data_IF_301370174514
#
_entry.id   IF_301370174514
#
_cell.length_a   1.000
_cell.length_b   1.000
_cell.length_c   1.000
_cell.angle_alpha   90.00
_cell.angle_beta   90.00
_cell.angle_gamma   90.00
#
_symmetry.space_group_name_H-M   'P 1'
#
loop_
_entity.id
_entity.type
_entity.pdbx_description
1 polymer ?
#
# COMPACT_ATOMS: atom_id res chain seq x y z
N UNK A 1 -15.87 64.70 4.87
CA UNK A 1 -16.19 62.90 4.68
C UNK A 1 -15.03 62.43 5.06
N UNK A 2 -14.46 62.00 6.09
CA UNK A 2 -13.54 61.24 6.22
C UNK A 2 -13.71 59.75 5.54
N UNK A 3 -12.82 59.40 4.54
CA UNK A 3 -12.67 57.82 4.16
C UNK A 3 -13.24 57.08 4.94
N UNK A 4 -14.46 56.00 4.82
CA UNK A 4 -14.32 54.66 5.53
C UNK A 4 -13.12 54.26 6.40
N UNK A 5 -13.10 53.93 7.26
CA UNK A 5 -11.74 53.35 7.64
C UNK A 5 -11.88 51.52 7.05
N UNK A 6 -11.23 51.44 6.21
CA UNK A 6 -11.11 50.24 5.52
C UNK A 6 -11.31 48.94 7.33
N UNK A 7 -12.13 48.02 7.08
CA UNK A 7 -11.98 47.27 8.13
C UNK A 7 -11.17 46.28 7.34
N UNK A 8 -10.19 45.81 8.32
CA UNK A 8 -9.50 44.51 7.86
C UNK A 8 -10.37 43.08 7.59
N UNK A 9 -11.24 42.94 8.43
CA UNK A 9 -12.07 41.59 8.18
C UNK A 9 -13.63 42.12 8.18
N UNK A 10 -14.29 40.79 7.41
CA UNK A 10 -15.61 41.05 6.53
C UNK A 10 -16.44 41.75 7.82
N UNK A 11 -17.66 41.66 7.50
CA UNK A 11 -18.72 41.85 8.63
C UNK A 11 -18.93 40.35 9.24
N UNK A 12 -18.97 40.17 10.85
CA UNK A 12 -19.26 39.06 11.18
C UNK A 12 -20.50 38.48 10.85
N UNK A 13 -21.35 38.37 9.95
CA UNK A 13 -22.21 37.54 9.29
C UNK A 13 -22.00 37.12 8.44
N UNK A 14 -20.51 38.19 7.56
CA UNK A 14 -20.41 37.12 6.46
C UNK A 14 -18.89 36.60 6.61
N UNK A 15 -18.66 36.62 8.35
CA UNK A 15 -17.70 35.35 8.57
C UNK A 15 -18.33 33.88 9.27
N UNK A 16 -19.26 34.55 9.88
CA UNK A 16 -20.45 33.21 10.27
C UNK A 16 -20.87 32.27 8.89
N UNK A 17 -21.29 33.01 8.26
CA UNK A 17 -22.01 32.34 6.75
C UNK A 17 -20.69 31.45 6.28
N UNK A 18 -19.27 31.72 5.79
CA UNK A 18 -18.18 31.44 5.74
C UNK A 18 -18.07 30.13 6.39
N UNK A 19 -17.95 29.96 7.66
CA UNK A 19 -17.20 29.11 9.22
C UNK A 19 -18.59 28.21 9.17
N UNK A 20 -19.78 28.46 8.82
CA UNK A 20 -21.34 27.73 8.93
C UNK A 20 -20.91 26.22 7.70
N UNK A 21 -20.95 27.29 6.44
CA UNK A 21 -20.29 26.59 5.49
C UNK A 21 -19.58 25.48 5.60
N UNK A 22 -18.31 25.87 6.12
CA UNK A 22 -17.17 24.89 6.19
C UNK A 22 -17.47 23.65 7.17
N UNK A 23 -18.12 23.83 8.24
CA UNK A 23 -18.66 22.91 9.03
C UNK A 23 -20.20 22.14 8.54
N UNK A 24 -20.64 23.00 7.39
CA UNK A 24 -21.63 21.92 7.11
C UNK A 24 -20.93 21.16 5.75
N UNK A 25 -19.47 21.22 5.45
CA UNK A 25 -18.67 20.36 4.74
C UNK A 25 -19.09 20.46 3.07
N UNK A 26 -19.85 21.70 2.87
CA UNK A 26 -20.16 22.52 1.77
C UNK A 26 -18.91 23.14 0.96
N UNK A 27 -17.84 22.33 0.73
CA UNK A 27 -16.64 23.30 0.09
C UNK A 27 -16.36 24.02 -0.76
N UNK A 28 -17.13 23.74 -1.92
CA UNK A 28 -17.13 24.70 -2.92
C UNK A 28 -17.78 25.49 -2.78
N UNK A 29 -18.70 26.00 -2.08
CA UNK A 29 -19.61 27.52 -0.94
C UNK A 29 -18.60 27.95 -0.75
N UNK A 30 -17.80 27.42 0.43
CA UNK A 30 -16.50 28.15 0.78
C UNK A 30 -15.73 28.70 0.45
N UNK A 31 -15.07 27.40 -1.10
CA UNK A 31 -14.20 28.28 -2.07
C UNK A 31 -14.84 29.61 -2.65
N UNK A 32 -16.17 29.27 -2.94
CA UNK A 32 -16.75 30.64 -3.98
C UNK A 32 -16.84 31.82 -3.07
N UNK A 33 -17.30 31.74 -1.91
CA UNK A 33 -17.84 32.98 -0.91
C UNK A 33 -16.33 33.32 -0.05
N UNK A 34 -15.41 32.63 0.51
CA UNK A 34 -14.29 32.57 0.77
C UNK A 34 -12.96 33.63 0.25
N UNK A 35 -13.43 32.68 -1.31
CA UNK A 35 -12.49 33.69 -2.86
C UNK A 35 -12.67 35.12 -2.79
N UNK A 36 -14.25 35.44 -3.15
CA UNK A 36 -14.88 36.42 -2.91
C UNK A 36 -14.11 37.53 -2.26
N UNK A 37 -14.23 37.09 -0.26
CA UNK A 37 -13.86 37.98 0.81
C UNK A 37 -12.85 37.69 0.95
N UNK A 38 -12.17 37.17 0.22
CA UNK A 38 -10.42 37.10 0.15
C UNK A 38 -10.02 38.40 -0.97
N UNK A 39 -10.73 38.52 -1.95
CA UNK A 39 -10.96 40.04 -2.83
C UNK A 39 -10.53 40.96 -1.81
N UNK A 40 -12.05 40.86 -1.47
CA UNK A 40 -12.35 42.34 -0.79
C UNK A 40 -11.94 42.77 0.22
N UNK A 41 -11.14 41.58 1.30
CA UNK A 41 -10.85 41.57 2.55
C UNK A 41 -9.40 40.70 2.83
N UNK A 42 -8.16 41.41 1.74
CA UNK A 42 -7.31 40.85 1.26
C UNK A 42 -6.08 40.58 2.72
N UNK A 43 -6.73 41.40 3.78
CA UNK A 43 -5.71 41.38 5.14
C UNK A 43 -6.65 40.65 6.21
N UNK A 44 -7.43 40.07 5.84
CA UNK A 44 -8.41 39.12 6.42
C UNK A 44 -7.68 37.69 7.35
N UNK A 45 -7.16 37.87 8.60
CA UNK A 45 -6.05 36.23 8.97
C UNK A 45 -7.17 35.32 8.56
N UNK A 46 -8.98 35.28 8.93
CA UNK A 46 -9.96 34.31 9.24
C UNK A 46 -10.43 34.01 7.89
N UNK A 47 -10.60 34.73 6.78
CA UNK A 47 -10.93 34.26 5.78
C UNK A 47 -9.86 33.75 5.19
N UNK A 48 -8.40 33.69 4.88
CA UNK A 48 -7.43 32.94 4.45
C UNK A 48 -7.13 31.89 5.32
N UNK A 49 -7.42 31.55 6.51
CA UNK A 49 -7.66 30.61 7.19
C UNK A 49 -8.58 29.39 6.73
N UNK A 50 -10.21 30.05 6.79
CA UNK A 50 -11.20 29.21 6.54
C UNK A 50 -10.90 28.39 4.74
N UNK A 51 -10.25 29.19 4.03
CA UNK A 51 -10.22 29.12 2.48
C UNK A 51 -8.90 28.05 2.44
N UNK A 52 -7.99 28.73 3.38
CA UNK A 52 -6.52 27.57 3.08
C UNK A 52 -6.85 25.74 3.66
N UNK A 53 -7.73 25.73 4.99
CA UNK A 53 -8.17 24.67 5.50
C UNK A 53 -9.32 23.73 4.83
N UNK A 54 -10.16 24.59 3.94
CA UNK A 54 -10.85 24.10 3.39
C UNK A 54 -10.30 22.96 2.04
N UNK A 55 -9.44 23.89 1.69
CA UNK A 55 -8.33 22.82 0.20
C UNK A 55 -7.47 22.45 0.84
N UNK A 56 -6.78 22.27 1.54
CA UNK A 56 -6.81 21.46 2.30
C UNK A 56 -7.42 20.33 2.23
N UNK A 57 -8.89 20.06 3.29
CA UNK A 57 -9.70 19.03 3.23
C UNK A 57 -10.30 18.85 2.27
N UNK A 58 -10.21 19.45 1.31
CA UNK A 58 -10.51 19.06 -0.17
C UNK A 58 -9.43 18.53 -0.84
N UNK A 59 -8.09 17.89 -0.33
CA UNK A 59 -6.88 17.46 -0.62
C UNK A 59 -6.10 18.59 -1.62
N UNK A 60 -6.36 19.46 -1.94
CA UNK A 60 -5.84 20.77 -3.04
C UNK A 60 -4.55 20.91 -1.98
N UNK A 61 -3.58 20.35 -1.71
CA UNK A 61 -2.69 20.49 -0.99
C UNK A 61 -1.52 22.02 -1.31
N UNK A 62 -1.44 22.05 -2.78
CA UNK A 62 -0.68 23.30 -3.34
C UNK A 62 -1.22 24.18 -3.07
N UNK A 63 -3.35 24.74 -3.34
CA UNK A 63 -3.93 25.61 -3.47
C UNK A 63 -3.71 26.22 -1.70
N UNK A 64 -3.95 25.16 -1.02
CA UNK A 64 -4.17 25.31 0.73
C UNK A 64 -2.75 25.81 0.87
N UNK A 65 -1.45 25.66 0.46
CA UNK A 65 -0.19 26.19 0.70
C UNK A 65 -0.20 27.70 0.64
N UNK A 66 -0.90 28.23 -0.21
CA UNK A 66 -0.54 29.74 -0.92
C UNK A 66 -1.74 30.62 0.30
N UNK A 67 -2.65 29.92 0.36
CA UNK A 67 -3.45 30.71 1.23
C UNK A 67 -3.54 30.50 2.77
N UNK A 68 -2.52 29.76 3.30
CA UNK A 68 -2.11 29.20 4.51
C UNK A 68 -0.95 30.06 4.67
N UNK A 69 -0.08 30.08 4.06
CA UNK A 69 1.15 31.60 4.08
C UNK A 69 0.60 32.61 4.55
N UNK A 70 -0.32 33.10 3.25
CA UNK A 70 -0.74 34.01 3.43
C UNK A 70 -1.55 34.62 4.54
N UNK A 71 -2.32 33.84 5.27
CA UNK A 71 -2.96 33.27 6.94
C UNK A 71 -2.07 33.91 7.68
N UNK A 72 -0.75 33.17 7.43
CA UNK A 72 0.25 32.75 8.74
C UNK A 72 0.72 34.13 8.86
N UNK A 73 1.49 34.66 7.48
CA UNK A 73 1.73 36.41 7.57
C UNK A 73 0.73 37.83 8.17
N UNK A 74 -0.35 37.41 8.42
CA UNK A 74 -1.06 38.26 8.82
C UNK A 74 -1.83 37.66 10.41
N UNK A 75 -1.58 36.64 11.22
CA UNK A 75 -1.73 35.90 12.07
C UNK A 75 -0.39 35.26 12.42
N UNK A 76 0.36 35.37 12.73
CA UNK A 76 1.89 34.74 13.05
C UNK A 76 2.06 33.95 14.33
N UNK A 77 0.82 34.17 15.07
CA UNK A 77 0.97 33.66 16.71
C UNK A 77 -0.78 32.65 16.95
N UNK A 78 -0.83 32.41 15.59
CA UNK A 78 -1.78 31.43 15.43
C UNK A 78 -1.71 29.74 15.73
N UNK A 79 -1.59 29.19 16.55
CA UNK A 79 -0.99 27.96 16.52
C UNK A 79 -1.61 26.77 15.38
N UNK A 80 -2.79 26.82 14.96
CA UNK A 80 -3.66 26.31 14.17
C UNK A 80 -3.07 27.09 12.78
N UNK A 81 -2.86 27.82 12.27
CA UNK A 81 -2.81 27.96 11.38
C UNK A 81 -1.28 27.64 10.73
N UNK A 82 -0.41 27.37 11.73
CA UNK A 82 1.16 26.75 11.81
C UNK A 82 0.63 25.34 11.92
N UNK A 83 0.06 24.81 12.37
CA UNK A 83 -0.21 23.14 12.22
C UNK A 83 -0.69 22.82 11.04
N UNK A 84 -1.91 23.87 9.99
CA UNK A 84 -2.78 23.25 8.85
C UNK A 84 -1.67 23.64 7.59
N UNK A 85 -0.67 24.73 7.68
CA UNK A 85 0.12 25.22 6.90
C UNK A 85 0.95 23.87 6.91
N UNK A 86 1.87 23.27 8.20
CA UNK A 86 2.72 22.41 8.25
C UNK A 86 2.29 21.12 7.09
N UNK A 87 0.58 20.49 7.76
CA UNK A 87 -0.15 19.41 6.73
C UNK A 87 -0.02 19.99 5.50
N UNK A 88 -0.53 20.85 5.24
CA UNK A 88 -0.23 21.30 3.54
C UNK A 88 0.47 21.36 2.88
N UNK A 89 2.12 21.82 3.60
CA UNK A 89 3.62 21.61 3.11
C UNK A 89 3.65 19.68 3.00
N UNK A 90 2.95 19.29 4.36
CA UNK A 90 3.36 17.95 4.00
C UNK A 90 2.97 17.10 2.83
N UNK A 91 1.79 17.72 2.41
CA UNK A 91 0.99 17.13 1.32
C UNK A 91 1.44 16.94 0.06
N UNK A 92 2.21 18.15 -0.35
CA UNK A 92 3.18 18.99 -1.41
C UNK A 92 4.35 18.55 -0.94
N UNK A 93 4.46 17.70 -0.19
CA UNK A 93 6.01 17.02 -0.08
C UNK A 93 7.05 17.45 0.71
N UNK A 94 6.97 19.07 0.94
CA UNK A 94 7.73 19.99 1.41
C UNK A 94 7.66 19.77 2.88
N UNK A 95 8.50 18.41 3.19
CA UNK A 95 8.46 17.72 4.54
C UNK A 95 9.01 18.49 5.89
N UNK A 96 10.51 19.12 5.41
CA UNK A 96 11.01 20.09 6.09
C UNK A 96 10.41 21.35 7.01
N UNK A 97 9.59 21.96 5.91
CA UNK A 97 8.86 23.33 6.27
C UNK A 97 8.06 22.69 6.96
N UNK A 98 7.44 21.56 6.60
CA UNK A 98 6.08 21.24 7.19
C UNK A 98 6.80 20.58 9.38
N UNK A 99 7.66 20.23 8.46
CA UNK A 99 8.66 19.92 10.47
C UNK A 99 8.52 21.37 11.10
N UNK A 100 9.05 22.46 10.67
CA UNK A 100 9.34 24.02 11.41
C UNK A 100 7.92 24.04 11.58
N UNK A 101 7.21 24.36 10.89
CA UNK A 101 5.20 24.76 11.35
C UNK A 101 5.36 24.02 12.18
N UNK A 102 4.55 22.91 12.18
CA UNK A 102 4.43 21.97 13.37
C UNK A 102 5.04 22.46 14.74
N UNK A 103 6.81 22.59 14.87
CA UNK A 103 7.13 22.96 16.21
C UNK A 103 6.75 23.84 16.29
N UNK A 104 6.93 25.42 15.22
CA UNK A 104 6.20 26.63 15.87
C UNK A 104 4.46 26.13 16.12
N UNK A 105 4.03 25.47 15.78
CA UNK A 105 2.78 25.25 16.29
C UNK A 105 2.53 24.77 18.14
N UNK A 106 3.82 23.87 17.95
CA UNK A 106 3.60 23.43 19.35
C UNK A 106 4.18 23.99 20.25
N UNK A 107 5.48 25.17 19.81
CA UNK A 107 6.10 26.18 20.58
C UNK A 107 4.57 27.11 20.87
N UNK A 108 3.83 27.20 20.34
CA UNK A 108 2.86 28.53 20.81
C UNK A 108 1.56 27.43 21.92
N UNK A 109 1.49 26.42 21.24
CA UNK A 109 0.82 25.73 22.15
C UNK A 109 1.16 24.49 22.45
N UNK A 110 1.64 23.49 22.93
CA UNK A 110 2.42 22.62 23.62
C UNK A 110 1.51 21.38 23.81
N UNK A 111 -0.08 21.87 23.99
CA UNK A 111 -0.72 20.56 24.43
C UNK A 111 -1.85 20.01 23.31
N UNK A 112 -1.23 20.65 21.99
CA UNK A 112 -2.05 20.43 21.12
C UNK A 112 -1.94 18.62 20.44
N UNK A 113 -2.62 17.69 20.99
CA UNK A 113 -2.26 16.60 20.18
C UNK A 113 -2.55 16.16 18.57
N UNK A 114 -3.16 16.83 18.48
CA UNK A 114 -3.46 16.95 16.65
C UNK A 114 -1.99 17.52 16.09
N UNK A 115 -1.49 18.76 16.42
CA UNK A 115 0.12 18.98 15.84
C UNK A 115 1.18 18.04 16.24
N UNK A 116 0.80 17.19 17.56
CA UNK A 116 1.73 16.29 17.95
C UNK A 116 1.26 15.34 16.80
N UNK A 117 0.46 14.79 16.48
CA UNK A 117 -0.07 13.50 15.68
C UNK A 117 0.51 14.34 14.05
N UNK A 118 0.12 15.37 13.54
CA UNK A 118 0.52 15.77 12.36
C UNK A 118 2.14 15.78 12.29
N UNK A 119 3.23 16.26 13.91
CA UNK A 119 4.27 16.11 13.23
C UNK A 119 4.60 14.28 13.47
N UNK A 120 3.83 13.85 13.89
CA UNK A 120 4.28 12.26 13.51
C UNK A 120 4.30 11.78 12.45
N UNK A 121 3.57 12.25 11.37
CA UNK A 121 3.16 12.22 10.02
C UNK A 121 4.44 12.35 9.36
N UNK A 122 4.45 13.89 9.52
CA UNK A 122 6.00 14.74 8.62
C UNK A 122 6.94 13.67 9.08
N UNK A 123 7.40 13.21 10.50
CA UNK A 123 8.44 12.34 10.04
C UNK A 123 8.21 11.03 10.15
N UNK A 124 7.31 10.24 10.15
CA UNK A 124 7.49 9.41 8.99
C UNK A 124 7.38 8.98 7.78
N UNK A 125 6.83 10.38 6.86
CA UNK A 125 7.43 10.59 5.79
C UNK A 125 8.76 11.21 5.58
N UNK A 126 9.37 11.40 6.27
CA UNK A 126 10.89 11.99 6.36
C UNK A 126 12.32 10.56 7.07
N UNK A 127 11.08 9.33 6.82
CA UNK A 127 12.00 8.11 7.13
C UNK A 127 12.34 7.98 9.30
N UNK A 128 11.65 8.73 10.05
CA UNK A 128 12.22 9.09 10.98
C UNK A 128 11.35 8.08 12.11
N UNK A 129 11.10 7.04 11.84
CA UNK A 129 10.16 6.16 12.34
C UNK A 129 10.16 6.18 13.88
N UNK A 130 11.08 6.34 14.51
CA UNK A 130 11.51 6.21 15.95
C UNK A 130 10.89 7.37 16.77
N UNK A 131 11.25 8.76 16.12
CA UNK A 131 10.48 9.61 16.52
C UNK A 131 9.34 10.33 16.45
N UNK A 132 8.81 9.88 15.43
CA UNK A 132 7.74 9.53 15.07
C UNK A 132 6.09 8.77 16.10
N UNK A 133 6.80 7.72 16.33
CA UNK A 133 6.12 6.95 17.15
C UNK A 133 6.09 7.80 18.50
N UNK A 134 6.91 8.25 19.21
CA UNK A 134 6.95 9.35 20.28
C UNK A 134 6.11 10.41 20.26
N UNK A 135 6.14 11.08 18.96
CA UNK A 135 4.79 12.14 18.78
C UNK A 135 3.76 11.47 18.80
N UNK A 136 3.43 9.99 18.02
CA UNK A 136 1.82 9.63 18.36
C UNK A 136 1.76 9.12 19.85
N UNK A 137 2.42 8.82 20.37
CA UNK A 137 2.50 8.70 22.35
C UNK A 137 1.98 9.77 22.78
N UNK A 138 2.83 10.57 22.42
CA UNK A 138 2.51 12.08 23.37
C UNK A 138 1.06 12.45 22.47
N UNK A 139 0.56 12.34 21.73
CA UNK A 139 -0.68 12.67 21.37
C UNK A 139 -1.75 11.86 21.83
N UNK A 140 -1.73 10.77 22.01
CA UNK A 140 -2.18 9.69 22.58
C UNK A 140 -2.40 10.10 24.24
N UNK A 141 -1.77 10.22 24.49
CA UNK A 141 -1.15 10.40 26.14
C UNK A 141 -2.41 12.01 26.24
N UNK A 142 -2.79 12.84 25.17
CA UNK A 142 -3.42 14.11 25.60
C UNK A 142 -4.74 14.04 25.34
N UNK A 143 -4.82 13.12 24.18
CA UNK A 143 -6.42 12.81 23.83
C UNK A 143 -5.84 11.18 22.96
N UNK A 144 -6.27 10.31 24.49
CA UNK A 144 -6.50 8.83 23.90
C UNK A 144 -7.31 7.71 23.13
N UNK A 145 -8.78 9.15 22.55
CA UNK A 145 -9.73 8.50 21.35
C UNK A 145 -9.41 8.83 19.72
N UNK A 146 -8.24 9.89 20.04
CA UNK A 146 -7.54 9.99 18.64
C UNK A 146 -6.91 9.19 17.95
N UNK A 147 -8.03 8.42 17.03
CA UNK A 147 -8.14 7.04 16.24
C UNK A 147 -7.10 7.36 15.05
N UNK A 148 -7.09 8.95 14.09
CA UNK A 148 -6.46 8.67 13.32
C UNK A 148 -3.98 8.86 13.90
N UNK A 149 -4.08 9.10 15.01
CA UNK A 149 -3.08 9.06 15.33
C UNK A 149 -2.45 7.80 15.83
N UNK A 150 -4.09 6.89 16.81
CA UNK A 150 -3.77 5.35 16.85
C UNK A 150 -3.13 4.54 15.80
N UNK A 151 -4.00 4.83 15.04
CA UNK A 151 -3.94 3.71 13.41
C UNK A 151 -2.42 4.10 12.89
N UNK A 152 -1.86 5.39 12.72
CA UNK A 152 -0.74 5.45 11.94
C UNK A 152 0.42 4.57 12.95
N UNK A 153 -0.12 5.29 14.67
CA UNK A 153 1.43 4.18 15.39
C UNK A 153 1.54 2.87 14.76
N UNK A 154 -0.05 2.61 15.13
CA UNK A 154 -0.35 0.68 14.65
C UNK A 154 0.15 0.29 13.36
N UNK A 155 0.61 1.30 12.47
CA UNK A 155 1.05 1.07 11.20
C UNK A 155 2.89 1.40 11.67
N UNK A 156 3.59 1.84 12.07
CA UNK A 156 4.82 1.78 12.69
C UNK A 156 5.02 0.44 13.28
N UNK A 157 4.45 0.31 14.74
CA UNK A 157 4.08 -1.12 14.90
C UNK A 157 4.45 -2.34 13.97
N UNK A 158 3.51 -2.73 13.13
CA UNK A 158 3.05 -3.46 12.13
C UNK A 158 4.89 -3.61 11.14
N UNK A 159 5.17 -2.35 10.93
CA UNK A 159 6.50 -2.34 10.63
C UNK A 159 7.68 -2.59 11.15
N UNK A 160 7.77 -3.13 12.23
CA UNK A 160 9.01 -3.59 13.41
C UNK A 160 8.26 -4.72 13.48
N UNK A 161 7.08 -5.49 12.90
CA UNK A 161 6.88 -6.81 13.60
C UNK A 161 6.30 -7.01 14.55
N UNK A 162 5.98 -5.83 15.55
CA UNK A 162 4.88 -5.74 16.52
C UNK A 162 3.55 -6.20 16.40
N UNK A 163 2.89 -7.03 15.65
CA UNK A 163 1.66 -7.59 15.24
C UNK A 163 0.45 -7.30 15.93
N UNK A 164 1.01 -8.27 17.24
CA UNK A 164 -0.49 -8.13 18.56
C UNK A 164 -0.64 -6.69 18.74
N UNK A 165 0.29 -5.85 18.99
CA UNK A 165 0.58 -4.31 19.24
C UNK A 165 -0.64 -3.73 18.16
N UNK A 166 0.17 -4.03 17.11
CA UNK A 166 -0.52 -3.00 15.57
C UNK A 166 -2.48 -3.74 15.82
N UNK A 167 -2.93 -4.64 15.93
CA UNK A 167 -3.56 -4.98 16.35
C UNK A 167 -4.63 -4.71 16.73
N UNK A 168 -3.86 -4.48 17.99
CA UNK A 168 -5.02 -4.11 19.54
C UNK A 168 -5.29 -2.05 19.39
N UNK A 169 -4.55 -1.70 18.70
CA UNK A 169 -4.50 -0.10 18.45
C UNK A 169 -5.30 0.17 17.17
N UNK A 170 -5.14 -0.52 15.86
CA UNK A 170 -6.13 -0.59 14.96
C UNK A 170 -7.44 -1.21 15.26
N UNK A 171 -8.38 -2.09 16.17
CA UNK A 171 -8.99 -2.10 17.04
C UNK A 171 -9.56 -1.20 18.12
N UNK A 172 -8.96 -0.78 18.63
CA UNK A 172 -9.25 0.43 19.61
C UNK A 172 -9.84 1.92 18.45
N UNK A 173 -8.57 2.22 17.05
CA UNK A 173 -8.80 3.14 16.13
C UNK A 173 -10.40 3.20 15.74
N UNK A 174 -10.81 2.11 15.06
CA UNK A 174 -11.97 1.56 14.75
C UNK A 174 -12.78 1.56 15.51
N UNK A 175 -13.26 1.08 17.30
CA UNK A 175 -13.70 1.71 17.89
C UNK A 175 -14.21 2.68 18.04
N UNK A 176 -13.29 4.19 18.08
CA UNK A 176 -13.45 5.33 18.16
C UNK A 176 -13.70 6.18 17.04
N UNK A 177 -13.70 5.83 16.30
CA UNK A 177 -13.92 5.79 14.53
C UNK A 177 -14.43 4.80 13.73
N UNK A 178 -15.54 4.40 13.60
CA UNK A 178 -15.96 3.06 12.49
C UNK A 178 -15.82 3.74 11.32
N UNK A 179 -16.00 4.88 10.64
CA UNK A 179 -15.69 5.06 9.77
C UNK A 179 -14.52 5.36 8.83
N UNK A 180 -13.56 5.02 10.12
CA UNK A 180 -12.05 5.31 8.91
C UNK A 180 -11.76 3.98 8.51
N UNK A 181 -12.06 4.44 7.27
CA UNK A 181 -11.32 3.40 6.43
C UNK A 181 -10.31 2.83 5.97
N UNK A 182 -9.02 3.47 6.41
CA UNK A 182 -7.47 3.21 6.32
C UNK A 182 -7.74 2.47 7.20
N UNK A 183 -8.25 2.85 8.68
CA UNK A 183 -8.20 1.58 9.85
C UNK A 183 -8.98 0.06 9.54
N UNK A 184 -9.53 0.13 8.75
CA UNK A 184 -10.23 -1.07 8.12
C UNK A 184 -9.36 -1.95 7.05
N UNK A 185 -8.73 -1.41 6.24
CA UNK A 185 -7.67 -2.11 5.39
C UNK A 185 -6.10 -2.17 5.96
N UNK A 186 -6.01 -1.44 6.81
CA UNK A 186 -4.86 -1.72 8.05
C UNK A 186 -4.93 -2.71 8.41
N UNK A 187 -5.75 -2.75 9.43
CA UNK A 187 -5.96 -4.36 9.93
C UNK A 187 -6.34 -5.49 9.19
N UNK A 188 -7.55 -5.62 7.96
CA UNK A 188 -7.17 -6.65 7.10
C UNK A 188 -6.25 -6.83 6.46
N UNK A 189 -5.61 -6.25 6.47
CA UNK A 189 -3.81 -6.28 5.66
C UNK A 189 -3.06 -6.98 6.44
N UNK A 190 -2.76 -6.33 7.62
CA UNK A 190 -2.27 -7.21 9.20
C UNK A 190 -2.38 -8.84 8.84
N UNK A 191 -3.95 -8.66 9.21
CA UNK A 191 -4.28 -10.05 9.42
C UNK A 191 -4.11 -11.08 8.28
N UNK A 192 -3.95 -10.48 6.83
CA UNK A 192 -3.47 -11.53 5.64
C UNK A 192 -1.87 -11.47 5.81
N UNK A 193 -1.12 -10.46 6.00
CA UNK A 193 0.18 -10.41 6.30
C UNK A 193 0.87 -11.35 7.00
N UNK A 194 -0.02 -11.70 8.20
CA UNK A 194 0.08 -13.28 9.32
C UNK A 194 -0.53 -14.18 9.26
N UNK A 195 -1.15 -14.15 7.88
CA UNK A 195 -1.71 -15.20 7.85
C UNK A 195 -3.68 -16.09 7.98
N UNK A 196 -4.17 -14.78 9.25
CA UNK A 196 -5.52 -15.05 9.25
C UNK A 196 -6.30 -14.56 7.85
N UNK A 197 -5.96 -15.13 7.03
CA UNK A 197 -7.24 -14.93 6.35
C UNK A 197 -8.52 -14.86 6.34
N UNK A 198 -9.30 -15.75 7.11
CA UNK A 198 -10.34 -15.81 7.41
C UNK A 198 -10.69 -14.46 8.35
N UNK A 199 -10.43 -14.41 9.54
CA UNK A 199 -10.45 -12.92 10.29
C UNK A 199 -10.73 -11.66 9.72
N UNK A 200 -9.38 -11.85 8.24
CA UNK A 200 -9.20 -10.21 7.57
C UNK A 200 -10.97 -10.37 6.72
N UNK A 201 -11.38 -11.79 6.33
CA UNK A 201 -12.96 -11.05 6.17
C UNK A 201 -13.88 -10.78 6.72
N UNK A 202 -13.94 -11.40 7.92
CA UNK A 202 -14.48 -11.01 9.08
C UNK A 202 -14.46 -9.61 9.18
N UNK A 203 -13.00 -9.16 9.39
CA UNK A 203 -13.19 -7.46 9.37
C UNK A 203 -13.32 -6.48 8.39
N UNK A 204 -13.73 -6.72 7.11
CA UNK A 204 -13.45 -6.74 5.76
C UNK A 204 -15.01 -6.39 5.34
N UNK A 205 -15.91 -7.39 6.38
CA UNK A 205 -17.26 -7.95 5.97
C UNK A 205 -17.83 -6.18 7.06
N UNK A 206 -17.06 -6.00 8.21
CA UNK A 206 -17.69 -5.03 9.52
C UNK A 206 -17.19 -3.87 8.64
N UNK A 207 -15.86 -3.71 8.21
CA UNK A 207 -15.78 -2.35 7.70
C UNK A 207 -16.48 -1.79 6.30
N UNK A 208 -17.03 -2.83 5.35
CA UNK A 208 -17.96 -2.66 4.55
C UNK A 208 -19.58 -2.05 5.10
N UNK A 209 -19.75 -2.58 6.26
CA UNK A 209 -20.87 -1.94 6.50
C UNK A 209 -20.80 -0.77 7.54
N UNK A 210 -19.96 -0.43 7.72
CA UNK A 210 -19.11 1.15 8.71
C UNK A 210 -18.52 2.24 7.99
N UNK A 211 -18.30 2.07 6.76
CA UNK A 211 -17.69 2.85 5.83
C UNK A 211 -18.80 3.41 4.46
N UNK A 212 -19.01 4.65 4.39
CA UNK A 212 -19.63 4.35 3.25
C UNK A 212 -19.06 4.85 1.88
N UNK A 213 -17.96 6.26 2.43
CA UNK A 213 -17.11 6.45 0.70
C UNK A 213 -15.65 5.46 1.00
N UNK A 214 -15.65 5.17 -0.10
CA UNK A 214 -14.38 4.12 -0.77
C UNK A 214 -14.57 2.47 -0.14
N UNK A 215 -15.78 2.48 -0.06
CA UNK A 215 -16.21 1.01 0.05
C UNK A 215 -15.67 0.09 -0.79
N UNK A 216 -15.29 0.06 -1.74
CA UNK A 216 -14.68 -0.34 -3.05
C UNK A 216 -13.67 -1.11 -2.32
N UNK A 217 -12.44 -0.06 -1.79
CA UNK A 217 -11.45 -0.61 -1.61
C UNK A 217 -11.45 -1.92 -1.07
N UNK A 218 -12.40 -1.73 0.86
CA UNK A 218 -12.82 -2.84 1.21
C UNK A 218 -13.19 -4.38 0.67
N UNK A 219 -13.91 -3.73 -0.57
CA UNK A 219 -14.60 -4.87 -1.48
C UNK A 219 -13.77 -5.27 -2.15
N UNK A 220 -12.36 -4.82 -2.17
CA UNK A 220 -11.20 -5.27 -3.57
C UNK A 220 -10.32 -6.74 -2.14
N UNK A 221 -10.32 -5.98 -0.96
CA UNK A 221 -9.55 -6.88 -0.34
C UNK A 221 -10.23 -8.26 0.10
N UNK A 222 -11.51 -7.99 0.07
CA UNK A 222 -12.39 -8.93 0.57
C UNK A 222 -12.74 -9.88 -0.95
N UNK A 223 -12.76 -9.71 -1.95
CA UNK A 223 -12.50 -10.21 -2.81
C UNK A 223 -11.12 -11.11 -2.73
N UNK A 224 -10.30 -11.13 -2.54
CA UNK A 224 -9.05 -11.39 -2.62
C UNK A 224 -8.91 -12.28 -1.28
N UNK A 225 -9.25 -12.13 -0.56
CA UNK A 225 -9.63 -12.96 0.31
C UNK A 225 -10.55 -14.27 0.11
N UNK A 226 -11.82 -13.90 -0.29
CA UNK A 226 -12.42 -14.76 -0.98
C UNK A 226 -11.87 -15.79 -1.84
N UNK A 227 -10.99 -15.57 -2.64
CA UNK A 227 -9.98 -16.34 -3.84
C UNK A 227 -9.15 -16.75 -2.78
N UNK A 228 -8.34 -16.64 -1.75
CA UNK A 228 -7.43 -17.59 -1.30
C UNK A 228 -8.47 -17.92 -0.05
N UNK A 229 -9.30 -18.31 -0.05
CA UNK A 229 -10.56 -19.03 0.93
C UNK A 229 -10.80 -20.07 0.09
N UNK A 230 -10.91 -19.74 -0.80
CA UNK A 230 -11.56 -20.92 -1.81
C UNK A 230 -13.05 -20.33 -1.83
N UNK A 231 -13.72 -18.96 -1.84
CA UNK A 231 -15.24 -18.62 -1.55
C UNK A 231 -15.48 -18.36 -3.02
N UNK A 232 -15.68 -18.94 -4.14
CA UNK A 232 -16.00 -18.32 -5.31
C UNK A 232 -17.27 -17.66 -5.52
N UNK A 233 -18.20 -18.11 -4.47
CA UNK A 233 -19.90 -17.32 -4.06
C UNK A 233 -19.19 -16.35 -3.51
N UNK A 234 -18.84 -16.00 -2.52
CA UNK A 234 -18.77 -14.95 -1.90
C UNK A 234 -17.66 -13.73 -2.60
N UNK A 235 -16.82 -14.28 -3.39
CA UNK A 235 -16.32 -13.03 -3.89
C UNK A 235 -17.05 -12.92 -5.29
N UNK A 236 -17.91 -13.60 -6.25
CA UNK A 236 -19.08 -13.24 -7.02
C UNK A 236 -19.87 -12.37 -6.77
N UNK A 237 -20.56 -12.47 -5.88
CA UNK A 237 -21.06 -11.64 -4.91
C UNK A 237 -20.31 -10.18 -4.38
N UNK A 238 -19.64 -10.38 -4.27
CA UNK A 238 -18.81 -8.86 -3.75
C UNK A 238 -18.52 -8.22 -5.26
N UNK A 239 -17.96 -8.76 -6.09
CA UNK A 239 -17.53 -8.22 -7.18
C UNK A 239 -18.80 -8.06 -8.31
N UNK A 240 -19.82 -8.55 -8.23
CA UNK A 240 -21.73 -7.83 -8.86
C UNK A 240 -22.26 -7.11 -8.12
N UNK A 241 -21.61 -6.70 -6.35
CA UNK A 241 -22.47 -5.77 -6.00
C UNK A 241 -21.22 -4.53 -6.05
N UNK A 242 -20.36 -4.14 -6.52
CA UNK A 242 -19.15 -3.29 -6.49
C UNK A 242 -18.72 -2.98 -7.72
N UNK A 243 -18.50 -3.93 -8.97
CA UNK A 243 -17.91 -4.00 -9.85
C UNK A 243 -18.17 -2.52 -10.19
N UNK A 244 -19.41 -1.83 -10.67
CA UNK A 244 -19.98 -1.23 -11.28
C UNK A 244 -19.81 0.35 -10.70
N UNK A 245 -18.92 0.60 -9.54
CA UNK A 245 -18.46 1.54 -8.29
C UNK A 245 -17.00 1.49 -8.60
N UNK A 246 -16.45 1.30 -9.65
CA UNK A 246 -14.82 1.21 -9.86
C UNK A 246 -14.90 2.14 -10.90
N UNK A 247 -14.67 3.58 -10.73
CA UNK A 247 -14.41 4.76 -11.47
C UNK A 247 -13.74 4.14 -12.98
N UNK A 248 -13.47 4.23 -13.94
CA UNK A 248 -12.60 4.36 -15.02
C UNK A 248 -11.15 5.24 -14.66
N UNK A 249 -11.28 6.40 -13.59
CA UNK A 249 -9.99 6.71 -13.43
C UNK A 249 -9.28 5.67 -12.65
N UNK A 250 -9.80 4.83 -11.97
CA UNK A 250 -9.02 4.13 -10.90
C UNK A 250 -7.93 3.05 -11.66
N UNK A 251 -6.92 3.01 -12.20
CA UNK A 251 -6.40 1.82 -13.06
C UNK A 251 -6.04 0.82 -12.36
N UNK A 252 -5.09 1.05 -10.98
CA UNK A 252 -4.79 -0.30 -10.08
C UNK A 252 -6.11 -0.92 -10.05
N UNK A 253 -7.09 -0.32 -9.30
CA UNK A 253 -8.28 -1.46 -9.28
C UNK A 253 -8.57 -2.25 -9.92
N UNK A 254 -9.08 -1.30 -11.72
CA UNK A 254 -9.39 -2.15 -12.23
C UNK A 254 -8.67 -3.38 -12.77
N UNK A 255 -7.49 -3.02 -12.79
CA UNK A 255 -6.47 -4.06 -13.08
C UNK A 255 -6.70 -5.45 -11.93
N UNK A 256 -6.98 -4.89 -10.74
CA UNK A 256 -7.57 -5.73 -9.68
C UNK A 256 -8.25 -6.29 -9.22
N UNK A 257 -9.70 -5.41 -9.91
CA UNK A 257 -10.96 -6.50 -10.17
C UNK A 257 -11.31 -7.57 -10.98
N UNK A 258 -10.43 -7.00 -12.48
CA UNK A 258 -10.25 -8.06 -13.82
C UNK A 258 -9.10 -9.12 -13.54
N UNK A 259 -7.64 -8.90 -12.45
CA UNK A 259 -7.09 -10.11 -12.37
C UNK A 259 -8.49 -10.99 -11.63
N UNK A 260 -8.79 -10.54 -10.95
CA UNK A 260 -9.74 -11.53 -9.83
C UNK A 260 -10.66 -12.14 -10.66
N UNK A 261 -11.59 -11.54 -11.57
CA UNK A 261 -12.49 -12.02 -12.24
C UNK A 261 -11.84 -13.32 -12.77
N UNK A 262 -10.64 -12.97 -13.93
CA UNK A 262 -9.64 -13.97 -14.84
C UNK A 262 -9.39 -15.24 -14.17
N UNK A 263 -9.16 -14.59 -13.00
CA UNK A 263 -8.68 -16.05 -11.68
C UNK A 263 -10.06 -17.05 -11.82
N UNK A 264 -11.30 -16.61 -11.22
CA UNK A 264 -12.33 -17.38 -11.37
C UNK A 264 -12.84 -17.80 -12.37
N UNK A 265 -12.54 -17.34 -13.71
CA UNK A 265 -13.20 -17.87 -14.93
C UNK A 265 -11.86 -18.82 -15.38
N UNK A 266 -10.55 -18.78 -14.84
CA UNK A 266 -9.65 -19.72 -15.26
C UNK A 266 -9.58 -20.59 -14.79
N UNK A 267 -10.26 -20.90 -13.33
CA UNK A 267 -11.03 -22.09 -12.67
C UNK A 267 -12.50 -22.92 -13.71
N UNK A 268 -12.91 -21.92 -13.65
CA UNK A 268 -14.25 -22.60 -14.32
C UNK A 268 -13.99 -23.31 -15.81
N UNK A 269 -12.62 -22.19 -16.32
CA UNK A 269 -11.99 -22.96 -18.09
C UNK A 269 -11.62 -24.46 -17.72
N UNK A 270 -10.83 -24.74 -16.34
CA UNK A 270 -9.71 -25.59 -16.26
C UNK A 270 -9.92 -26.82 -14.89
N UNK A 271 -11.18 -27.12 -15.17
CA UNK A 271 -11.75 -27.84 -13.37
C UNK A 271 -10.36 -28.73 -13.37
N UNK A 272 -9.91 -29.16 -14.13
CA UNK A 272 -9.02 -30.41 -14.16
C UNK A 272 -7.85 -29.85 -13.05
N UNK A 273 -7.63 -28.94 -13.13
CA UNK A 273 -6.59 -28.13 -11.96
C UNK A 273 -7.31 -28.08 -10.58
N UNK A 274 -8.38 -28.22 -10.25
CA UNK A 274 -8.75 -27.95 -8.91
C UNK A 274 -9.08 -29.46 -8.20
N UNK A 275 -9.03 -30.08 -8.58
CA UNK A 275 -9.54 -31.21 -8.19
C UNK A 275 -9.90 -31.58 -6.58
N UNK A 276 -10.68 -32.77 -6.34
CA UNK A 276 -11.09 -32.54 -4.71
C UNK A 276 -10.01 -33.64 -3.82
N UNK A 277 -9.72 -33.24 -3.37
CA UNK A 277 -8.98 -34.59 -2.21
C UNK A 277 -7.74 -33.87 -1.48
N UNK A 278 -7.18 -34.45 -0.79
CA UNK A 278 -5.71 -34.60 -0.39
C UNK A 278 -4.55 -34.26 -0.72
N UNK A 279 -4.09 -32.92 -0.82
CA UNK A 279 -2.45 -33.17 -1.91
C UNK A 279 -1.52 -32.35 -0.32
N UNK A 280 -0.53 -32.41 -0.78
CA UNK A 280 1.26 -31.82 0.11
C UNK A 280 0.71 -30.40 -0.36
N UNK A 281 0.96 -29.62 0.78
CA UNK A 281 0.36 -28.34 0.61
C UNK A 281 2.02 -27.30 -0.31
N UNK A 282 2.08 -26.61 -1.20
CA UNK A 282 2.84 -25.92 -1.24
C UNK A 282 2.44 -24.37 -1.11
N UNK A 283 2.81 -23.86 -0.32
CA UNK A 283 2.91 -22.46 0.68
C UNK A 283 3.70 -21.06 -0.77
N UNK A 284 2.96 -21.25 -1.67
CA UNK A 284 3.34 -20.10 -2.59
C UNK A 284 2.98 -18.24 -1.78
N UNK A 285 4.17 -17.76 -1.64
CA UNK A 285 4.39 -16.42 -1.14
C UNK A 285 5.01 -15.40 -1.79
N UNK A 286 4.42 -13.93 -2.13
CA UNK A 286 4.50 -12.88 -3.21
C UNK A 286 3.49 -12.27 -3.16
N UNK A 287 3.11 -11.53 -4.35
CA UNK A 287 2.42 -11.09 -4.88
C UNK A 287 0.99 -11.35 -5.54
N UNK A 288 0.82 -10.77 -6.65
CA UNK A 288 -0.34 -11.16 -7.65
C UNK A 288 -0.36 -12.52 -8.67
N UNK A 289 1.33 -12.98 -8.26
CA UNK A 289 1.48 -14.44 -8.82
C UNK A 289 1.73 -15.24 -8.10
N UNK A 290 1.72 -15.24 -6.62
CA UNK A 290 0.85 -16.25 -5.37
C UNK A 290 -0.44 -16.47 -5.48
N UNK A 291 -0.91 -15.81 -6.26
CA UNK A 291 -2.92 -15.64 -6.15
C UNK A 291 -3.28 -16.71 -7.53
N UNK A 292 -2.11 -16.53 -8.65
CA UNK A 292 -2.26 -17.43 -9.74
C UNK A 292 -2.52 -18.72 -9.68
N UNK A 293 -1.62 -19.88 -9.27
CA UNK A 293 -2.06 -20.48 -9.23
C UNK A 293 -2.33 -21.50 -7.51
N UNK A 294 -3.23 -20.52 -6.99
CA UNK A 294 -3.92 -20.53 -6.32
C UNK A 294 -4.86 -21.97 -6.28
N UNK A 295 -5.06 -22.76 -5.11
CA UNK A 295 -6.04 -24.07 -4.89
C UNK A 295 -5.51 -24.81 -6.21
N UNK A 296 -4.57 -24.52 -7.01
CA UNK A 296 -4.47 -25.45 -8.24
C UNK A 296 -3.42 -26.57 -7.66
N UNK A 297 -3.91 -27.93 -8.20
CA UNK A 297 -2.82 -29.07 -8.16
C UNK A 297 -2.15 -29.51 -9.30
N UNK A 298 -0.78 -29.48 -9.30
CA UNK A 298 0.13 -29.77 -10.52
C UNK A 298 1.31 -30.80 -10.25
N UNK A 299 1.72 -31.35 -11.35
CA UNK A 299 3.04 -31.90 -10.62
C UNK A 299 4.49 -31.09 -9.95
N UNK A 300 4.46 -31.85 -9.19
CA UNK A 300 6.02 -30.88 -8.49
C UNK A 300 6.70 -31.81 -8.04
N UNK A 301 8.13 -31.17 -7.42
CA UNK A 301 9.12 -31.76 -7.38
C UNK A 301 9.53 -33.00 -6.71
N UNK A 302 8.71 -33.40 -5.38
CA UNK A 302 7.88 -34.43 -4.40
C UNK A 302 6.68 -35.14 -4.49
N UNK A 303 6.08 -35.31 -5.63
CA UNK A 303 5.23 -35.61 -5.95
C UNK A 303 3.99 -34.19 -5.86
N UNK A 304 2.28 -34.60 -6.14
CA UNK A 304 1.53 -33.98 -6.37
C UNK A 304 1.36 -32.88 -5.52
N UNK A 305 1.68 -31.30 -5.64
CA UNK A 305 1.03 -30.47 -4.71
C UNK A 305 -0.66 -29.60 -5.25
N UNK A 306 -0.86 -29.23 -3.66
CA UNK A 306 -1.82 -27.84 -4.19
C UNK A 306 -1.24 -26.85 -3.79
N UNK A 307 -1.43 -25.81 -4.23
CA UNK A 307 -0.73 -24.66 -4.37
C UNK A 307 -1.79 -23.83 -3.19
N UNK A 308 -0.94 -23.11 -2.31
CA UNK A 308 -1.94 -22.82 -1.04
C UNK A 308 -1.35 -20.92 -1.16
N UNK A 309 -1.81 -19.95 -1.43
CA UNK A 309 -1.48 -18.84 -1.67
C UNK A 309 -0.86 -17.58 -0.66
N UNK A 310 -0.12 -17.39 0.00
CA UNK A 310 0.30 -16.47 1.13
C UNK A 310 0.67 -14.82 0.24
N UNK A 311 -0.72 -14.52 0.26
CA UNK A 311 -0.45 -13.14 -0.38
C UNK A 311 0.04 -11.71 0.58
N UNK A 312 1.33 -11.12 0.04
CA UNK A 312 2.11 -10.08 0.55
C UNK A 312 2.11 -9.02 -0.40
N UNK A 313 0.88 -8.11 -0.34
CA UNK A 313 0.72 -7.28 -1.24
C UNK A 313 1.95 -6.15 -1.18
N UNK A 314 2.26 -6.15 -2.61
CA UNK A 314 3.54 -4.95 -3.12
C UNK A 314 4.44 -5.32 -2.72
N UNK A 315 4.83 -6.89 -2.68
CA UNK A 315 6.19 -7.12 -1.96
C UNK A 315 7.09 -7.14 -3.07
N UNK A 316 8.65 -6.67 -2.99
CA UNK A 316 9.81 -6.84 -4.05
C UNK A 316 11.19 -7.35 -3.74
N UNK A 317 11.65 -7.73 -4.74
CA UNK A 317 13.27 -7.98 -3.74
C UNK A 317 13.77 -6.73 -3.08
N UNK A 318 13.43 -5.55 -3.85
CA UNK A 318 14.27 -4.81 -2.66
C UNK A 318 13.87 -4.27 -1.66
N UNK A 319 12.49 -5.05 -1.38
CA UNK A 319 12.31 -4.59 0.11
C UNK A 319 12.78 -5.32 0.83
N UNK A 320 12.90 -6.75 0.47
CA UNK A 320 13.59 -7.67 1.22
C UNK A 320 15.24 -7.51 1.47
N UNK A 321 15.54 -7.01 0.65
CA UNK A 321 17.20 -6.75 0.66
C UNK A 321 17.43 -5.70 1.17
N UNK A 322 16.12 -5.06 1.56
CA UNK A 322 17.05 -3.29 2.57
C UNK A 322 17.22 -3.65 3.84
N UNK A 323 18.62 -3.10 4.12
CA UNK A 323 18.69 -2.72 5.36
C UNK A 323 18.01 -1.89 6.18
N UNK A 324 16.52 -1.31 5.96
CA UNK A 324 15.60 -0.71 7.08
C UNK A 324 15.02 -1.73 6.84
N UNK A 325 14.45 -2.19 8.23
CA UNK A 325 13.24 -2.64 8.74
C UNK A 325 11.91 -2.07 8.26
N UNK A 326 11.18 -2.70 7.87
CA UNK A 326 10.20 -2.81 6.55
C UNK A 326 9.35 -4.18 6.73
N UNK A 327 8.18 -3.43 6.89
CA UNK A 327 6.26 -4.31 6.89
C UNK A 327 6.70 -5.51 5.53
N UNK A 328 6.75 -5.63 4.95
CA UNK A 328 7.19 -6.64 3.97
C UNK A 328 8.08 -8.10 4.68
N UNK A 329 9.42 -7.37 4.79
CA UNK A 329 10.12 -8.55 5.86
C UNK A 329 9.20 -8.68 6.90
N UNK A 330 8.64 -8.23 7.58
CA UNK A 330 8.27 -8.73 8.84
C UNK A 330 7.03 -9.43 8.44
N UNK A 331 6.14 -9.05 7.34
CA UNK A 331 4.88 -9.93 6.54
C UNK A 331 5.79 -11.25 5.90
N UNK A 332 5.99 -11.52 5.45
CA UNK A 332 7.19 -12.64 5.11
C UNK A 332 7.56 -13.53 5.87
N UNK A 333 8.07 -12.98 7.23
CA UNK A 333 8.81 -13.94 8.35
C UNK A 333 7.14 -14.39 8.60
N UNK A 334 6.25 -13.40 9.05
CA UNK A 334 5.36 -13.72 9.62
C UNK A 334 4.76 -15.20 9.05
N UNK A 335 4.19 -14.58 7.67
CA UNK A 335 4.36 -16.07 6.54
C UNK A 335 5.25 -16.96 6.49
N UNK A 336 6.18 -17.06 6.93
CA UNK A 336 7.20 -18.07 7.17
C UNK A 336 7.02 -18.76 8.31
N UNK A 337 6.69 -18.36 9.70
CA UNK A 337 6.30 -18.79 10.46
C UNK A 337 5.05 -19.59 10.87
N UNK A 338 4.17 -18.48 10.00
CA UNK A 338 2.73 -19.46 10.21
C UNK A 338 2.72 -20.95 9.52
N UNK A 339 3.87 -21.67 8.51
CA UNK A 339 3.93 -22.92 8.17
C UNK A 339 5.08 -23.48 8.67
N UNK A 340 4.67 -24.76 8.51
CA UNK A 340 5.41 -25.60 8.82
C UNK A 340 7.28 -25.63 8.65
N UNK A 341 8.44 -26.10 9.47
CA UNK A 341 9.43 -25.52 9.24
C UNK A 341 10.36 -26.97 8.41
N UNK A 342 9.44 -27.40 7.80
CA UNK A 342 9.96 -28.30 7.03
C UNK A 342 9.17 -28.34 5.48
N UNK A 343 8.08 -27.20 5.65
CA UNK A 343 7.49 -26.89 4.54
C UNK A 343 8.12 -26.55 3.06
N UNK A 344 7.27 -27.25 1.77
CA UNK A 344 7.55 -26.50 0.25
C UNK A 344 7.28 -25.10 0.23
N UNK A 345 8.20 -24.17 -0.19
CA UNK A 345 7.69 -22.33 -0.17
C UNK A 345 8.49 -22.17 -1.76
N UNK A 346 7.28 -21.45 -2.80
CA UNK A 346 7.06 -21.13 -3.46
C UNK A 346 7.39 -19.71 -3.14
N UNK A 347 8.47 -19.09 -3.77
CA UNK A 347 8.99 -17.16 -3.69
C UNK A 347 8.25 -16.83 -5.12
N UNK A 348 6.95 -16.03 -5.09
CA UNK A 348 6.83 -15.58 -6.57
C UNK A 348 6.91 -14.11 -6.51
N UNK A 349 8.30 -13.39 -6.31
CA UNK A 349 8.53 -11.75 -5.84
C UNK A 349 9.46 -11.53 -7.05
N UNK A 350 9.04 -10.58 -8.09
CA UNK A 350 10.42 -10.39 -8.47
C UNK A 350 9.84 -9.51 -10.05
N UNK A 351 8.83 -9.87 -10.17
CA UNK A 351 8.03 -9.23 -11.33
C UNK A 351 7.83 -7.77 -11.57
N UNK A 352 7.56 -7.43 -9.99
CA UNK A 352 7.36 -5.74 -10.33
C UNK A 352 8.21 -5.08 -10.20
N UNK A 353 9.49 -5.61 -9.34
CA UNK A 353 11.07 -4.97 -9.75
C UNK A 353 11.57 -5.07 -11.10
N UNK A 354 10.73 -5.25 -11.85
CA UNK A 354 10.88 -5.54 -13.35
C UNK A 354 10.38 -4.77 -14.70
N UNK A 355 9.26 -3.67 -14.20
CA UNK A 355 8.45 -3.10 -14.67
C UNK A 355 9.02 -2.17 -15.11
N UNK A 356 8.10 -1.56 -16.49
CA UNK A 356 9.16 -0.52 -16.98
C UNK A 356 8.88 1.04 -16.52
N UNK A 357 8.16 1.16 -15.54
CA UNK A 357 7.24 1.86 -14.68
C UNK A 357 7.46 2.10 -13.09
N UNK A 358 8.35 1.04 -12.63
CA UNK A 358 8.82 0.71 -11.31
C UNK A 358 10.47 -0.13 -11.31
N UNK A 359 10.50 -0.42 -10.12
CA UNK A 359 11.79 -1.46 -9.67
C UNK A 359 12.91 -0.77 -10.42
N UNK A 360 13.45 -1.63 -10.76
CA UNK A 360 15.22 -1.79 -11.26
C UNK A 360 15.21 -0.63 -12.43
N UNK A 361 14.46 -0.91 -13.44
CA UNK A 361 14.66 0.00 -14.50
C UNK A 361 14.14 1.38 -14.49
N UNK A 362 13.07 1.93 -13.98
CA UNK A 362 12.87 3.10 -13.46
C UNK A 362 13.79 3.59 -12.35
N UNK A 363 14.24 3.43 -11.73
CA UNK A 363 16.11 3.61 -10.94
C UNK A 363 16.78 3.68 -11.94
N UNK A 364 17.14 3.15 -12.35
CA UNK A 364 18.06 3.44 -14.12
C UNK A 364 17.76 4.55 -14.54
N UNK A 365 16.36 4.77 -15.16
CA UNK A 365 15.96 5.89 -16.01
C UNK A 365 15.97 7.15 -14.97
N UNK A 366 16.28 7.41 -13.53
CA UNK A 366 16.35 7.82 -12.86
C UNK A 366 17.46 8.45 -12.19
N UNK A 367 18.66 7.72 -13.33
CA UNK A 367 20.16 7.73 -12.38
C UNK A 367 20.60 7.36 -11.38
N UNK A 368 19.90 6.63 -11.10
CA UNK A 368 20.51 6.11 -9.77
C UNK A 368 21.32 4.91 -9.31
N UNK A 369 22.17 4.50 -10.63
CA UNK A 369 22.91 3.50 -10.85
C UNK A 369 23.24 2.92 -12.28
N UNK A 370 23.96 2.10 -12.61
CA UNK A 370 24.08 1.29 -13.77
C UNK A 370 23.06 0.06 -13.50
N UNK A 371 22.18 -0.63 -14.76
CA UNK A 371 21.46 -1.43 -14.37
C UNK A 371 22.20 -2.59 -13.99
N UNK A 372 23.31 -3.28 -14.29
CA UNK A 372 24.35 -4.37 -13.66
C UNK A 372 24.42 -4.28 -12.53
N UNK A 373 24.41 -3.01 -11.77
CA UNK A 373 24.91 -2.88 -10.41
C UNK A 373 23.19 -2.92 -9.53
N UNK A 374 22.40 -1.96 -10.05
CA UNK A 374 21.45 -2.87 -9.28
C UNK A 374 20.20 -3.54 -9.90
N UNK A 375 20.66 -4.68 -10.50
CA UNK A 375 20.31 -5.87 -10.73
C UNK A 375 21.33 -6.57 -9.78
N UNK A 376 22.16 -6.54 -9.41
CA UNK A 376 23.15 -7.48 -8.89
C UNK A 376 22.48 -7.45 -7.51
N UNK A 377 22.86 -6.16 -6.71
CA UNK A 377 22.23 -5.57 -5.90
C UNK A 377 20.90 -6.15 -5.25
N UNK A 378 20.05 -5.76 -5.98
CA UNK A 378 18.94 -5.96 -5.86
C UNK A 378 18.29 -7.56 -5.47
N UNK A 379 19.10 -8.31 -6.19
CA UNK A 379 19.00 -9.99 -6.29
C UNK A 379 19.60 -10.51 -5.23
N UNK A 380 20.74 -10.05 -5.11
CA UNK A 380 21.82 -10.19 -4.00
C UNK A 380 21.22 -10.45 -2.36
N UNK A 381 20.91 -9.10 -2.24
CA UNK A 381 19.70 -8.30 -1.06
C UNK A 381 18.57 -8.99 -0.24
N UNK A 382 18.09 -9.50 -2.31
CA UNK A 382 16.50 -10.55 -1.97
C UNK A 382 16.96 -12.01 -1.35
N UNK A 383 18.10 -12.67 -2.31
CA UNK A 383 18.40 -13.88 -1.84
C UNK A 383 19.18 -14.17 -0.73
N UNK A 384 19.95 -13.11 0.35
CA UNK A 384 20.91 -13.08 1.36
C UNK A 384 19.51 -12.95 2.26
N UNK A 385 18.43 -12.77 2.43
CA UNK A 385 17.47 -12.02 3.10
C UNK A 385 16.82 -13.20 2.80
N UNK A 386 16.03 -13.76 1.92
CA UNK A 386 15.69 -14.99 1.83
C UNK A 386 16.08 -16.44 2.64
N UNK A 387 17.71 -16.40 2.46
CA UNK A 387 18.80 -17.63 3.38
C UNK A 387 18.73 -17.32 4.65
N UNK A 388 18.65 -16.36 5.26
CA UNK A 388 18.57 -15.92 6.68
C UNK A 388 17.78 -16.11 7.25
N UNK A 389 15.72 -16.01 6.39
CA UNK A 389 14.56 -16.49 7.06
C UNK A 389 14.15 -17.50 7.07
N UNK A 390 13.97 -18.51 5.71
CA UNK A 390 13.77 -19.45 5.54
C UNK A 390 13.56 -20.62 6.37
N UNK A 391 14.42 -20.71 7.35
CA UNK A 391 15.06 -21.86 7.96
C UNK A 391 15.25 -23.39 7.41
N UNK A 392 14.54 -24.73 7.83
CA UNK A 392 14.66 -25.77 7.22
C UNK A 392 13.97 -25.91 5.91
N UNK A 393 13.23 -25.01 5.55
CA UNK A 393 12.25 -25.28 4.55
C UNK A 393 12.93 -25.19 2.86
N UNK A 394 12.40 -26.26 2.42
CA UNK A 394 12.20 -27.05 0.83
C UNK A 394 11.89 -25.24 0.24
N UNK A 395 13.17 -24.24 -0.54
CA UNK A 395 12.87 -23.30 -1.60
C UNK A 395 13.05 -23.66 -2.81
N UNK A 396 11.75 -22.87 -2.95
CA UNK A 396 11.99 -22.99 -4.80
C UNK A 396 11.82 -21.06 -4.89
N UNK A 397 12.68 -20.86 -6.31
CA UNK A 397 12.46 -19.66 -6.14
C UNK A 397 11.79 -19.31 -7.72
N UNK A 398 10.55 -18.48 -7.82
CA UNK A 398 10.24 -18.34 -9.16
C UNK A 398 11.18 -17.12 -10.13
N UNK A 399 11.29 -17.53 -11.33
CA UNK A 399 12.09 -15.96 -12.22
C UNK A 399 11.31 -15.33 -12.20
N UNK A 400 11.73 -14.06 -13.31
CA UNK A 400 10.66 -13.24 -13.98
C UNK A 400 10.35 -13.69 -15.30
N UNK A 401 9.14 -13.65 -15.32
CA UNK A 401 8.08 -14.03 -17.06
C UNK A 401 9.09 -12.75 -18.01
N UNK A 402 9.71 -13.47 -19.62
CA UNK A 402 10.41 -12.08 -20.65
C UNK A 402 8.12 -11.46 -20.56
N UNK A 403 8.43 -10.41 -20.22
CA UNK A 403 7.12 -9.56 -20.59
C UNK A 403 6.67 -9.26 -22.06
N UNK A 404 5.41 -9.46 -22.17
CA UNK A 404 4.47 -9.63 -23.52
C UNK A 404 5.34 -7.95 -24.38
N UNK A 405 5.40 -7.03 -24.01
CA UNK A 405 5.92 -5.79 -23.92
C UNK A 405 7.19 -5.05 -23.68
N UNK A 406 7.75 -4.66 -23.96
CA UNK A 406 9.02 -4.22 -23.91
C UNK A 406 9.64 -2.76 -23.85
N UNK A 407 9.80 -1.79 -23.34
CA UNK A 407 10.44 -0.56 -23.99
C UNK A 407 11.49 -0.97 -24.79
N UNK A 408 12.49 -1.78 -24.84
CA UNK A 408 14.39 -2.08 -25.93
C UNK A 408 14.08 -3.01 -25.03
N UNK A 409 15.58 -3.45 -25.99
CA UNK A 409 16.61 -4.59 -25.86
C UNK A 409 16.92 -4.62 -24.64
N UNK A 410 17.33 -3.66 -24.06
CA UNK A 410 18.24 -3.54 -22.60
C UNK A 410 17.39 -3.41 -21.91
N UNK A 411 16.47 -3.50 -21.95
CA UNK A 411 14.83 -3.86 -21.02
C UNK A 411 14.86 -5.20 -20.64
N UNK A 412 14.99 -5.68 -21.87
CA UNK A 412 14.80 -6.93 -21.99
C UNK A 412 16.00 -8.08 -21.54
N UNK A 413 17.43 -7.48 -21.77
CA UNK A 413 18.20 -7.88 -21.23
C UNK A 413 18.38 -8.02 -19.70
N UNK A 414 18.25 -6.73 -18.92
CA UNK A 414 17.79 -6.23 -17.64
C UNK A 414 17.20 -7.54 -16.80
N UNK A 415 15.77 -8.08 -17.69
CA UNK A 415 14.88 -9.33 -17.14
C UNK A 415 15.61 -10.44 -16.68
N UNK A 416 16.17 -10.68 -18.08
CA UNK A 416 17.16 -12.10 -18.49
C UNK A 416 18.50 -12.17 -17.39
N UNK A 417 19.16 -10.35 -17.08
CA UNK A 417 20.51 -10.91 -15.87
C UNK A 417 19.36 -10.93 -14.56
N UNK A 418 18.78 -10.80 -14.37
CA UNK A 418 17.94 -11.32 -13.32
C UNK A 418 17.53 -12.46 -12.94
N UNK A 419 17.28 -12.96 -13.83
CA UNK A 419 16.52 -14.30 -13.94
C UNK A 419 17.92 -15.21 -13.85
N UNK A 420 18.87 -15.21 -14.54
CA UNK A 420 20.12 -15.49 -14.93
C UNK A 420 20.96 -15.70 -12.93
N UNK A 421 20.93 -14.31 -12.60
CA UNK A 421 21.35 -14.43 -11.23
C UNK A 421 20.28 -14.90 -10.15
N UNK A 422 19.13 -15.04 -10.53
CA UNK A 422 18.17 -15.97 -9.29
C UNK A 422 18.43 -17.28 -9.22
N UNK A 423 18.74 -18.06 -10.83
CA UNK A 423 18.96 -19.12 -11.01
C UNK A 423 20.52 -19.76 -10.47
N UNK A 424 21.40 -18.77 -10.90
CA UNK A 424 23.07 -19.22 -10.43
C UNK A 424 23.11 -19.19 -8.73
N UNK A 425 22.10 -18.04 -7.95
CA UNK A 425 21.52 -18.04 -6.13
C UNK A 425 20.96 -19.17 -6.06
N UNK A 426 20.27 -20.06 -6.95
CA UNK A 426 19.62 -21.09 -6.60
C UNK A 426 20.45 -22.01 -6.07
N UNK A 427 21.13 -22.06 -7.55
CA UNK A 427 22.22 -23.68 -7.47
C UNK A 427 23.04 -23.78 -6.31
N UNK A 428 23.64 -22.54 -6.24
CA UNK A 428 24.92 -21.97 -5.27
C UNK A 428 24.00 -22.40 -3.97
N UNK A 429 22.99 -22.70 -3.48
CA UNK A 429 22.85 -22.86 -1.97
C UNK A 429 21.64 -23.68 -2.22
N UNK A 430 21.73 -25.08 -3.17
CA UNK A 430 20.87 -26.31 -3.20
C UNK A 430 19.33 -25.75 -2.94
N UNK A 431 18.74 -24.89 -3.24
CA UNK A 431 17.57 -24.50 -3.81
C UNK A 431 17.14 -24.90 -5.62
N UNK A 432 15.44 -24.46 -5.76
CA UNK A 432 14.62 -24.86 -6.56
C UNK A 432 14.72 -23.69 -7.44
N UNK A 433 14.61 -23.64 -8.78
CA UNK A 433 14.51 -22.75 -9.58
C UNK A 433 13.59 -23.09 -10.31
N UNK A 434 12.34 -22.44 -10.83
CA UNK A 434 11.52 -22.23 -11.94
C UNK A 434 11.36 -21.13 -12.52
N UNK A 435 12.15 -21.75 -14.05
CA UNK A 435 12.44 -21.08 -14.88
C UNK A 435 11.72 -20.49 -15.90
N UNK A 436 10.97 -19.57 -15.34
CA UNK A 436 9.35 -18.80 -16.12
C UNK A 436 10.18 -17.88 -17.30
N UNK A 437 11.29 -17.10 -17.03
CA UNK A 437 12.12 -16.55 -18.60
C UNK A 437 11.72 -17.38 -19.44
N UNK A 438 12.39 -18.76 -19.58
CA UNK A 438 12.95 -19.81 -20.45
C UNK A 438 11.04 -20.38 -21.19
N UNK A 439 10.37 -20.40 -20.32
CA UNK A 439 9.04 -20.49 -20.73
C UNK A 439 8.28 -19.77 -21.66
N UNK A 440 8.45 -18.73 -21.27
CA UNK A 440 7.72 -17.62 -21.62
C UNK A 440 8.76 -16.65 -22.92
N UNK A 441 9.99 -16.86 -23.23
CA UNK A 441 10.85 -16.18 -23.78
C UNK A 441 10.04 -16.54 -25.33
N UNK A 442 9.67 -15.36 -25.80
CA UNK A 442 9.32 -15.99 -27.31
C UNK A 442 7.96 -16.68 -27.51
N UNK A 443 7.52 -17.12 -26.44
CA UNK A 443 6.45 -17.83 -26.35
C UNK A 443 4.94 -17.08 -27.02
N UNK A 444 5.15 -16.31 -27.74
CA UNK A 444 3.95 -15.19 -28.09
C UNK A 444 2.57 -15.32 -27.05
N UNK A 445 3.08 -15.20 -26.01
CA UNK A 445 1.94 -14.98 -24.48
C UNK A 445 1.35 -16.06 -24.47
N UNK A 446 1.68 -17.58 -25.11
CA UNK A 446 1.15 -18.68 -24.64
C UNK A 446 0.59 -18.97 -23.43
N UNK A 447 1.65 -18.25 -22.61
CA UNK A 447 1.55 -18.46 -20.53
C UNK A 447 1.02 -17.63 -19.83
N UNK A 448 0.84 -16.16 -20.69
CA UNK A 448 0.71 -14.67 -20.05
C UNK A 448 -1.01 -14.77 -19.89
N UNK A 449 -1.33 -14.36 -19.14
CA UNK A 449 -2.73 -13.68 -18.70
C UNK A 449 -2.72 -12.53 -19.32
N UNK A 450 -1.89 -11.70 -19.05
CA UNK A 450 -1.80 -10.28 -19.73
C UNK A 450 -0.38 -9.82 -20.08
N UNK A 451 0.42 -8.89 -20.03
CA UNK A 451 1.44 -8.19 -20.31
C UNK A 451 2.78 -8.88 -19.06
N UNK A 452 2.20 -9.40 -18.23
CA UNK A 452 3.03 -9.91 -16.95
C UNK A 452 3.19 -11.01 -16.33
N UNK A 453 1.70 -11.43 -15.99
CA UNK A 453 1.11 -12.34 -15.07
C UNK A 453 1.20 -13.90 -15.62
N UNK A 454 1.28 -15.22 -15.32
CA UNK A 454 1.26 -16.15 -15.77
C UNK A 454 -0.65 -16.76 -15.68
N UNK A 455 -0.53 -17.32 -16.76
CA UNK A 455 -2.50 -18.21 -16.72
C UNK A 455 -1.39 -19.16 -15.96
N UNK A 456 -2.65 -20.32 -14.71
CA UNK A 456 -2.61 -21.57 -14.01
C UNK A 456 -2.23 -22.43 -14.83
N UNK A 457 -2.83 -22.69 -16.35
CA UNK A 457 -1.96 -24.05 -16.86
C UNK A 457 -0.85 -23.84 -17.10
N UNK A 458 0.02 -22.82 -16.86
CA UNK A 458 1.59 -23.07 -16.85
C UNK A 458 2.23 -23.77 -15.70
N UNK A 459 1.67 -23.46 -14.72
CA UNK A 459 1.93 -24.72 -13.79
C UNK A 459 1.63 -26.10 -13.52
N UNK A 460 0.63 -26.20 -14.78
CA UNK A 460 0.96 -27.70 -15.27
C UNK A 460 1.87 -27.89 -15.87
N UNK A 461 2.23 -27.45 -16.52
CA UNK A 461 3.79 -27.86 -17.07
C UNK A 461 4.98 -27.13 -16.82
N UNK A 462 4.98 -26.84 -15.45
CA UNK A 462 6.17 -26.02 -14.87
C UNK A 462 7.42 -26.92 -14.56
N UNK A 463 7.03 -28.16 -14.69
CA UNK A 463 8.45 -29.28 -13.90
C UNK A 463 8.82 -29.23 -15.69
N UNK A 464 8.75 -29.46 -16.84
CA UNK A 464 9.14 -28.84 -18.16
C UNK A 464 10.58 -27.60 -17.85
N UNK A 465 9.92 -26.80 -16.68
CA UNK A 465 10.54 -25.46 -16.97
C UNK A 465 11.76 -25.59 -15.48
N UNK A 466 11.39 -26.21 -14.61
CA UNK A 466 12.20 -27.26 -13.32
C UNK A 466 13.37 -27.35 -13.79
N UNK A 467 14.38 -26.42 -13.10
CA UNK A 467 15.70 -26.36 -12.66
C UNK A 467 16.19 -27.39 -11.68
N UNK A 468 16.50 -28.86 -11.75
CA UNK A 468 17.05 -29.81 -10.86
C UNK A 468 18.49 -28.27 -10.25
N UNK A 469 18.64 -29.24 -8.51
CA UNK A 469 20.08 -29.08 -8.06
C UNK A 469 20.76 -29.78 -8.68
#
# INVERSE_FOLDING_TARGET
MPAPAHRNDPPPEDIDRLVGLFHGGDLAQVEAVGGELAQRFASSAVVWKVLGTSRLVAGRSTDAVAALQRAVSLAPKDPDLHANLGNALRGVGRLAEAEQHLQRSLKLNPQSPMALASLGNVLRQQRRPDVAINAYREALKLQPLLAGARQNLAVLEAARGEFAQAEADYRHALAAQPDLLDGWVNLATLLQDTGRVREAQDVLSQGLRSVKAGQWMLAALAITGCWILRDAQGAAQLFNAFQAQVSEADRALREFFWVSARLFDNMQREPALYPAGDFAPLYVIGESHSLVPAHAVFPWVDGPVRAQPRLVQGVKMHHLGSKALNQWQAAIRAQLESVPADAQVLFTIGEIDCRPDEGIWKAHKAGKGALAYLVKNTVAGYVEWVAANVGARKVTLQGVPEPRRSPDDAFLAMVADVNARLREACAARGWNFLDVHAATAGAQGKWHLDDFHLKPAFYANAMAFWRKR
#
